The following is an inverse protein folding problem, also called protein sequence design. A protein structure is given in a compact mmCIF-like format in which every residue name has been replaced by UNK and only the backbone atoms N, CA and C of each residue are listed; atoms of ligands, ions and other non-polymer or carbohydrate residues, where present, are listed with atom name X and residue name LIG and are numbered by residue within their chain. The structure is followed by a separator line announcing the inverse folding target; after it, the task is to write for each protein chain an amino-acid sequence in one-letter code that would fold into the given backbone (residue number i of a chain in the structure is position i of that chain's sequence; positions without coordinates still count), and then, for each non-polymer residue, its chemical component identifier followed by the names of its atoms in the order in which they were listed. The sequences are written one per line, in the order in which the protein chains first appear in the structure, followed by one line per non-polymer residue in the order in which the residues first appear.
data_IF_063176998953
#
_entry.id   IF_063176998953
#
_cell.length_a   1.000
_cell.length_b   1.000
_cell.length_c   1.000
_cell.angle_alpha   90.00
_cell.angle_beta   90.00
_cell.angle_gamma   90.00
#
_symmetry.space_group_name_H-M   'P 1'
#
loop_
_entity.id
_entity.type
_entity.pdbx_description
1 polymer ?
#
# COMPACT_ATOMS: atom_id res chain seq x y z
N UNK A 1 9.98 -10.22 -23.84
CA UNK A 1 9.43 -9.36 -22.91
C UNK A 1 10.25 -10.12 -21.53
N UNK A 2 10.04 -8.92 -20.66
CA UNK A 2 10.38 -9.54 -19.07
C UNK A 2 9.00 -10.50 -18.54
N UNK A 3 9.18 -12.24 -18.64
CA UNK A 3 8.33 -12.90 -17.93
C UNK A 3 7.70 -12.31 -16.86
N UNK A 4 6.78 -11.79 -16.95
CA UNK A 4 5.35 -12.17 -15.58
C UNK A 4 4.58 -12.97 -15.88
N UNK A 5 5.02 -13.96 -14.34
CA UNK A 5 4.30 -15.12 -13.90
C UNK A 5 3.28 -14.62 -13.33
N UNK A 6 1.99 -14.79 -13.51
CA UNK A 6 0.93 -14.56 -12.47
C UNK A 6 0.11 -15.74 -12.57
N UNK A 7 -0.42 -16.01 -10.71
CA UNK A 7 -0.57 -17.25 -10.44
C UNK A 7 -1.51 -16.65 -9.03
N UNK A 8 -2.76 -17.72 -9.25
CA UNK A 8 -3.45 -17.92 -7.96
C UNK A 8 -2.80 -18.75 -6.85
N UNK A 9 -2.65 -18.31 -6.24
CA UNK A 9 -1.64 -19.27 -4.74
C UNK A 9 -2.64 -19.37 -3.39
N UNK A 10 -2.32 -20.91 -2.96
CA UNK A 10 -2.74 -20.61 -1.03
C UNK A 10 -1.37 -20.36 -0.84
N UNK A 11 -1.37 -19.29 -0.28
CA UNK A 11 -0.30 -18.69 0.77
C UNK A 11 -0.60 -18.04 2.32
N UNK A 12 -0.65 -18.91 3.32
CA UNK A 12 -0.68 -18.63 5.20
C UNK A 12 -2.43 -18.38 5.07
N UNK A 13 -3.09 -19.53 4.89
CA UNK A 13 -4.49 -20.01 4.43
C UNK A 13 -4.94 -18.94 3.71
N UNK A 14 -4.71 -18.01 2.81
CA UNK A 14 -5.07 -17.10 1.65
C UNK A 14 -5.31 -17.52 0.39
N UNK A 15 -6.09 -17.24 -0.45
CA UNK A 15 -5.88 -17.61 -1.71
C UNK A 15 -5.03 -16.12 -2.79
N UNK A 16 -4.04 -15.85 -2.53
CA UNK A 16 -3.01 -14.88 -3.02
C UNK A 16 -2.92 -14.63 -4.24
N UNK A 17 -3.38 -13.69 -5.17
CA UNK A 17 -2.75 -12.93 -6.38
C UNK A 17 -1.18 -13.27 -6.42
N UNK A 18 -0.43 -13.80 -7.32
CA UNK A 18 0.32 -13.57 -7.17
C UNK A 18 1.29 -13.36 -8.51
N UNK A 19 2.37 -12.47 -8.05
CA UNK A 19 3.18 -12.00 -10.35
C UNK A 19 4.57 -12.04 -9.99
N UNK A 20 4.98 -12.58 -10.12
CA UNK A 20 6.47 -12.52 -10.23
C UNK A 20 7.16 -12.32 -11.95
N UNK A 21 8.34 -11.41 -11.20
CA UNK A 21 8.86 -10.98 -12.58
C UNK A 21 10.20 -11.24 -12.15
N UNK A 22 11.01 -11.88 -13.26
CA UNK A 22 12.31 -12.60 -13.12
C UNK A 22 12.92 -13.15 -11.39
N UNK A 23 13.76 -13.22 -11.47
CA UNK A 23 14.76 -13.38 -10.00
C UNK A 23 14.06 -11.92 -8.98
N UNK A 24 13.37 -12.60 -8.39
CA UNK A 24 12.90 -11.00 -7.37
C UNK A 24 13.91 -10.39 -6.12
N UNK A 25 14.19 -9.00 -6.06
CA UNK A 25 14.71 -8.55 -5.31
C UNK A 25 14.00 -7.29 -3.81
N UNK A 26 12.99 -7.24 -4.44
CA UNK A 26 11.71 -6.83 -3.74
C UNK A 26 10.49 -7.24 -3.71
N UNK A 27 10.00 -7.29 -2.60
CA UNK A 27 8.70 -7.93 -2.05
C UNK A 27 7.78 -7.12 -2.26
N UNK A 28 6.68 -6.78 -3.16
CA UNK A 28 5.48 -5.63 -2.89
C UNK A 28 4.31 -6.45 -2.26
N UNK A 29 3.53 -5.90 -1.15
CA UNK A 29 2.59 -6.73 -0.33
C UNK A 29 1.58 -5.68 -1.18
N UNK A 30 0.17 -6.05 -1.22
CA UNK A 30 -1.08 -5.48 -1.18
C UNK A 30 -1.91 -5.86 -0.84
N UNK A 31 -2.53 -5.43 0.17
CA UNK A 31 -4.33 -5.96 0.57
C UNK A 31 -5.36 -5.72 -0.57
N UNK A 32 -5.89 -6.29 -1.31
CA UNK A 32 -6.98 -6.57 -2.28
C UNK A 32 -8.81 -6.75 -1.35
N UNK A 33 -9.56 -6.15 -2.17
CA UNK A 33 -10.81 -6.93 -1.68
C UNK A 33 -11.04 -8.06 -2.80
N UNK A 34 -11.72 -9.06 -1.77
CA UNK A 34 -12.15 -10.35 -3.13
C UNK A 34 -12.51 -10.13 -4.47
N UNK A 35 -12.70 -8.88 -4.68
CA UNK A 35 -13.25 -8.84 -6.18
C UNK A 35 -12.20 -8.09 -7.51
N UNK A 36 -11.40 -7.64 -6.72
CA UNK A 36 -9.88 -7.19 -7.48
C UNK A 36 -9.42 -8.19 -8.34
N UNK A 37 -9.27 -8.25 -9.45
CA UNK A 37 -8.62 -9.25 -10.46
C UNK A 37 -6.70 -8.54 -10.83
N UNK A 38 -6.61 -7.44 -10.29
CA UNK A 38 -5.48 -6.71 -10.37
C UNK A 38 -4.73 -6.71 -11.99
N UNK A 39 -5.85 -7.46 -13.18
CA UNK A 39 -5.26 -7.81 -14.73
C UNK A 39 -4.44 -6.54 -15.39
N UNK A 40 -4.47 -5.16 -14.71
CA UNK A 40 -3.88 -4.28 -15.84
C UNK A 40 -2.62 -3.77 -14.58
N UNK A 41 -2.35 -3.90 -13.57
CA UNK A 41 -1.70 -3.09 -12.78
C UNK A 41 -0.26 -3.41 -12.63
N UNK A 42 -0.38 -4.62 -12.64
CA UNK A 42 1.61 -5.54 -12.35
C UNK A 42 1.50 -5.55 -14.09
N UNK A 43 1.20 -5.64 -15.35
CA UNK A 43 1.34 -5.12 -16.90
C UNK A 43 1.91 -3.13 -16.66
N UNK A 44 1.13 -2.81 -16.11
CA UNK A 44 1.31 -1.39 -16.03
C UNK A 44 2.82 -1.06 -15.14
N UNK A 45 3.06 -1.62 -13.91
CA UNK A 45 4.05 -1.76 -13.21
C UNK A 45 5.25 -2.35 -14.06
N UNK A 46 5.32 -3.15 -14.73
CA UNK A 46 6.74 -3.85 -15.51
C UNK A 46 6.60 -3.02 -16.54
N UNK A 47 5.99 -2.74 -17.24
CA UNK A 47 6.16 -1.41 -18.34
C UNK A 47 7.17 -0.42 -17.77
N UNK A 48 7.15 0.08 -16.25
CA UNK A 48 7.51 1.15 -15.99
C UNK A 48 8.94 0.92 -15.15
N UNK A 49 9.50 -0.33 -14.98
CA UNK A 49 10.87 -0.45 -14.93
C UNK A 49 11.44 -1.52 -15.14
N UNK A 50 12.65 -1.69 -15.04
CA UNK A 50 13.46 -3.16 -15.27
C UNK A 50 13.72 -4.21 -13.80
N UNK A 51 13.22 -3.25 -12.94
CA UNK A 51 13.75 -4.31 -11.95
C UNK A 51 12.73 -5.53 -11.86
N UNK A 52 13.74 -6.65 -11.00
CA UNK A 52 12.60 -7.79 -10.42
C UNK A 52 11.76 -6.97 -9.70
N UNK A 53 10.98 -7.71 -9.10
CA UNK A 53 9.39 -8.32 -8.02
C UNK A 53 8.73 -9.15 -7.76
N UNK A 54 8.58 -9.57 -6.54
CA UNK A 54 7.49 -10.63 -6.52
C UNK A 54 6.53 -9.79 -5.66
N UNK A 55 5.16 -9.61 -6.74
CA UNK A 55 3.99 -9.14 -5.91
C UNK A 55 3.15 -10.32 -5.41
N UNK A 56 2.58 -9.52 -4.55
CA UNK A 56 1.59 -10.79 -3.67
C UNK A 56 0.47 -9.51 -3.40
N UNK A 57 -0.74 -9.88 -3.89
CA UNK A 57 -2.25 -9.52 -3.37
C UNK A 57 -2.34 -10.40 -2.68
N UNK A 58 -3.23 -10.04 -1.18
CA UNK A 58 -3.65 -11.06 -0.60
C UNK A 58 -5.10 -10.54 -0.33
N UNK A 59 -6.15 -11.46 -0.23
CA UNK A 59 -7.65 -10.81 -0.20
C UNK A 59 -7.55 -10.43 1.53
N UNK A 60 -8.71 -9.39 1.36
CA UNK A 60 -9.41 -8.83 2.67
C UNK A 60 -10.59 -9.30 2.80
N UNK A 61 -11.44 -10.07 3.77
CA UNK A 61 -12.91 -10.25 3.39
C UNK A 61 -13.47 -9.15 3.80
N UNK A 62 -13.41 -8.61 5.65
CA UNK A 62 -14.28 -7.54 6.15
C UNK A 62 -13.33 -6.52 5.69
N UNK A 63 -12.96 -5.65 4.72
CA UNK A 63 -12.34 -4.69 4.41
C UNK A 63 -12.50 -3.10 5.25
N UNK A 64 -13.69 -3.12 5.44
CA UNK A 64 -13.62 -2.23 6.72
C UNK A 64 -13.40 -2.68 7.93
N UNK A 65 -13.24 -3.56 8.67
CA UNK A 65 -13.02 -4.31 9.92
C UNK A 65 -11.11 -4.19 9.94
N UNK A 66 -10.70 -5.00 8.90
CA UNK A 66 -9.48 -5.74 8.81
C UNK A 66 -8.20 -4.97 8.65
N UNK A 67 -8.58 -3.42 8.30
CA UNK A 67 -8.45 -2.49 7.16
C UNK A 67 -7.87 -1.49 8.20
N UNK A 68 -9.15 -1.43 9.03
CA UNK A 68 -9.04 -0.13 10.08
C UNK A 68 -8.32 -0.13 11.19
N UNK A 69 -7.58 1.01 11.91
CA UNK A 69 -6.63 0.80 12.67
C UNK A 69 -7.66 0.60 13.94
N UNK A 70 -8.77 1.22 14.36
CA UNK A 70 -9.43 1.17 15.32
C UNK A 70 -10.99 1.85 14.98
N UNK A 71 -11.96 1.33 15.72
CA UNK A 71 -13.35 1.50 15.54
C UNK A 71 -13.92 2.58 14.92
N UNK A 72 -14.60 3.13 14.13
CA UNK A 72 -15.09 4.38 13.58
C UNK A 72 -16.38 4.20 12.95
N UNK A 73 -17.18 5.40 13.24
CA UNK A 73 -18.77 5.25 12.43
C UNK A 73 -18.36 5.11 10.60
N UNK A 74 -19.06 4.56 10.46
CA UNK A 74 -20.26 4.58 8.86
C UNK A 74 -19.66 6.31 8.61
N UNK A 75 -18.64 5.99 7.52
CA UNK A 75 -18.68 7.68 7.07
C UNK A 75 -19.42 7.67 5.16
N UNK A 76 -19.67 6.50 4.90
CA UNK A 76 -20.60 5.92 3.73
C UNK A 76 -21.31 4.49 4.09
N UNK A 77 -22.60 4.39 3.02
CA UNK A 77 -23.14 3.33 3.55
C UNK A 77 -23.87 3.10 4.85
N UNK A 78 -23.53 1.47 5.46
CA UNK A 78 -24.32 1.51 7.16
C UNK A 78 -23.13 0.45 7.64
N UNK A 79 -21.85 0.18 7.20
CA UNK A 79 -20.83 -0.66 7.65
C UNK A 79 -19.69 0.20 8.48
N UNK A 80 -19.82 -0.01 9.59
CA UNK A 80 -18.52 0.77 10.62
C UNK A 80 -17.54 0.23 10.68
N UNK A 81 -16.57 0.73 10.52
CA UNK A 81 -14.90 0.47 10.74
C UNK A 81 -14.65 -0.24 12.07
N UNK A 82 -13.73 -0.97 11.74
CA UNK A 82 -13.39 -2.32 12.83
C UNK A 82 -12.14 -1.53 13.37
N UNK A 83 -11.58 -2.82 14.38
CA UNK A 83 -9.70 -2.34 14.45
C UNK A 83 -8.95 -3.66 14.40
N UNK A 84 -9.12 -4.20 13.21
CA UNK A 84 -8.51 -5.68 12.67
C UNK A 84 -7.32 -5.33 12.16
N UNK A 85 -7.07 -4.06 11.53
CA UNK A 85 -5.71 -3.76 11.07
C UNK A 85 -4.40 -4.41 11.93
N UNK A 86 -4.44 -4.63 13.38
CA UNK A 86 -3.44 -4.88 14.19
C UNK A 86 -3.64 -6.61 13.81
N UNK A 87 -4.22 -7.23 13.71
CA UNK A 87 -4.26 -8.60 13.47
C UNK A 87 -4.12 -8.73 12.06
N UNK A 88 -4.39 -8.30 11.42
CA UNK A 88 -3.94 -8.16 9.61
C UNK A 88 -2.48 -7.87 9.65
N UNK A 89 -1.94 -7.30 10.40
CA UNK A 89 -0.43 -6.52 10.80
C UNK A 89 0.57 -7.77 10.93
N UNK A 90 -0.21 -8.78 12.48
CA UNK A 90 0.63 -9.46 12.80
C UNK A 90 0.36 -10.97 12.12
N UNK A 91 -0.27 -10.96 11.28
CA UNK A 91 -0.54 -12.52 10.21
C UNK A 91 0.62 -12.11 9.09
N UNK A 92 0.11 -11.15 8.51
CA UNK A 92 1.37 -10.76 7.24
C UNK A 92 2.75 -10.96 8.22
N UNK A 93 3.27 -10.54 8.95
CA UNK A 93 4.62 -10.81 9.70
C UNK A 93 4.61 -12.18 10.32
N UNK A 94 4.08 -12.80 10.83
CA UNK A 94 4.06 -14.22 11.62
C UNK A 94 4.08 -15.10 10.52
N UNK A 95 3.08 -15.12 9.44
CA UNK A 95 3.42 -16.02 8.57
C UNK A 95 2.99 -15.71 7.04
N UNK A 96 2.36 -15.01 6.09
CA UNK A 96 2.59 -14.56 5.07
C UNK A 96 4.06 -14.43 4.29
N UNK A 97 5.15 -13.30 5.30
CA UNK A 97 5.67 -12.81 5.01
C UNK A 97 7.14 -13.73 4.84
N UNK A 98 7.14 -14.63 6.08
CA UNK A 98 7.62 -16.12 6.04
C UNK A 98 7.19 -17.20 5.31
N UNK A 99 6.64 -17.48 4.94
CA UNK A 99 6.22 -18.36 3.26
C UNK A 99 6.43 -18.29 2.26
N UNK A 100 5.68 -16.75 2.37
CA UNK A 100 6.90 -16.23 0.94
C UNK A 100 7.73 -16.31 0.60
N UNK A 101 8.63 -15.89 1.69
CA UNK A 101 10.16 -15.66 1.82
C UNK A 101 10.98 -17.23 1.69
N UNK A 102 10.27 -17.80 2.02
CA UNK A 102 10.73 -19.48 1.73
C UNK A 102 10.56 -20.20 0.78
N UNK A 103 8.88 -19.68 -0.01
CA UNK A 103 8.40 -20.40 -1.18
C UNK A 103 9.51 -19.75 -2.23
N UNK A 104 9.89 -18.68 -2.46
CA UNK A 104 10.11 -17.76 -3.53
C UNK A 104 11.80 -17.57 -3.58
N UNK A 105 12.53 -18.36 -2.48
CA UNK A 105 14.03 -17.95 -1.87
C UNK A 105 13.95 -16.37 -2.31
N UNK A 106 13.34 -15.76 -1.42
CA UNK A 106 13.46 -13.97 -1.19
C UNK A 106 14.30 -13.82 -0.24
N UNK A 107 15.46 -13.65 0.19
CA UNK A 107 16.94 -13.22 0.55
C UNK A 107 16.10 -12.14 2.13
N UNK A 108 16.00 -12.53 3.58
CA UNK A 108 15.61 -12.09 4.59
C UNK A 108 15.58 -10.61 4.32
N UNK A 109 16.97 -9.91 3.83
CA UNK A 109 17.14 -8.62 3.59
C UNK A 109 16.57 -7.91 2.78
N UNK A 110 15.58 -8.47 1.77
CA UNK A 110 15.17 -7.85 0.70
C UNK A 110 13.92 -6.56 1.09
N UNK A 111 13.87 -6.16 0.34
CA UNK A 111 12.97 -4.83 0.98
C UNK A 111 11.65 -5.15 0.52
N UNK A 112 10.81 -4.65 1.45
CA UNK A 112 9.39 -5.06 1.14
C UNK A 112 8.88 -3.73 0.98
N UNK A 113 7.77 -3.63 0.20
CA UNK A 113 6.97 -2.73 0.25
C UNK A 113 5.85 -2.76 0.13
N UNK A 114 5.08 -1.91 1.01
CA UNK A 114 3.54 -2.08 1.20
C UNK A 114 2.50 -1.26 1.09
N UNK A 115 1.47 -1.38 -0.27
CA UNK A 115 0.77 -0.68 -0.95
C UNK A 115 -0.55 -1.07 -0.64
N UNK A 116 -1.30 0.05 -1.20
CA UNK A 116 -2.91 0.20 -1.44
C UNK A 116 -3.57 1.20 -1.62
N UNK A 117 -4.49 0.98 -2.24
CA UNK A 117 -6.18 1.61 -2.15
C UNK A 117 -6.36 2.13 -1.87
N UNK A 118 -7.32 3.61 -1.25
CA UNK A 118 -8.06 3.33 -0.49
C UNK A 118 -7.60 3.11 1.36
N UNK A 119 -8.55 2.62 1.93
CA UNK A 119 -8.56 2.38 3.17
C UNK A 119 -7.06 0.88 3.30
N UNK A 120 -6.68 0.45 2.01
CA UNK A 120 -5.57 -0.37 1.95
C UNK A 120 -4.21 0.82 2.37
N UNK A 121 -4.09 1.74 1.65
CA UNK A 121 -3.24 2.67 1.45
C UNK A 121 -3.53 3.50 3.21
N UNK A 122 -4.09 3.90 3.73
CA UNK A 122 -4.26 4.24 5.08
C UNK A 122 -3.69 2.94 5.97
N UNK A 123 -4.26 2.05 5.62
CA UNK A 123 -3.48 0.55 6.44
C UNK A 123 -2.24 0.29 6.38
N UNK A 124 -1.38 0.65 5.06
CA UNK A 124 -0.52 0.67 4.57
C UNK A 124 0.39 1.91 5.36
N UNK A 125 0.20 3.16 5.76
CA UNK A 125 0.56 4.45 6.48
C UNK A 125 0.37 3.84 7.90
N UNK A 126 -0.62 3.26 8.34
CA UNK A 126 -0.13 3.25 9.55
C UNK A 126 0.79 2.03 10.02
N UNK A 127 0.60 0.88 9.33
CA UNK A 127 1.63 -0.30 9.37
C UNK A 127 3.21 0.27 9.71
N UNK A 128 3.28 0.93 8.84
CA UNK A 128 4.72 2.00 8.99
C UNK A 128 4.99 2.62 10.21
N UNK A 129 3.75 2.71 10.95
CA UNK A 129 4.22 3.77 11.88
C UNK A 129 4.67 2.56 13.32
N UNK A 130 3.98 1.44 13.27
CA UNK A 130 3.58 0.66 13.98
C UNK A 130 5.03 -0.45 13.86
N UNK A 131 6.10 -0.90 12.84
CA UNK A 131 6.66 -1.31 12.67
C UNK A 131 7.90 -1.04 11.64
N UNK A 132 9.21 -1.31 11.21
CA UNK A 132 9.96 -0.91 10.64
C UNK A 132 10.62 -2.22 9.46
N UNK A 133 9.65 -3.33 9.26
CA UNK A 133 9.67 -4.14 8.26
C UNK A 133 9.39 -3.92 7.03
N UNK A 134 9.09 -2.46 6.46
CA UNK A 134 8.62 -1.85 5.32
C UNK A 134 9.48 -0.85 4.84
N UNK A 135 10.13 -1.14 4.08
CA UNK A 135 11.35 -0.35 3.32
C UNK A 135 10.47 0.92 2.99
N UNK A 136 9.75 0.86 1.93
CA UNK A 136 8.25 1.93 1.20
C UNK A 136 7.09 1.63 1.65
N UNK A 137 6.06 2.69 1.71
CA UNK A 137 5.10 2.48 1.50
C UNK A 137 4.33 3.39 0.55
N UNK A 138 3.24 2.73 -0.26
CA UNK A 138 2.72 3.39 -1.73
C UNK A 138 1.56 3.19 -1.12
N UNK A 139 1.26 4.84 -0.47
CA UNK A 139 -0.39 4.99 -0.26
C UNK A 139 -0.85 5.49 -1.01
N UNK A 140 -2.12 5.11 -2.15
CA UNK A 140 -2.66 5.41 -3.17
C UNK A 140 -4.26 6.16 -2.50
N UNK A 141 -4.46 7.44 -3.19
CA UNK A 141 -5.51 7.66 -2.77
C UNK A 141 -5.99 7.24 -1.22
N UNK A 142 -4.97 7.46 -0.17
CA UNK A 142 -4.91 6.86 0.98
C UNK A 142 -6.25 7.45 2.10
N UNK A 143 -7.47 6.34 2.84
CA UNK A 143 -8.40 7.18 3.79
C UNK A 143 -8.20 7.74 4.66
N UNK A 144 -6.76 8.77 4.31
CA UNK A 144 -6.59 10.23 5.65
C UNK A 144 -7.49 10.56 6.19
N UNK A 145 -9.04 10.93 5.73
CA UNK A 145 -10.00 11.06 6.22
C UNK A 145 -10.18 10.39 7.36
N UNK A 146 -9.87 9.25 7.59
CA UNK A 146 -10.70 8.35 8.79
C UNK A 146 -10.53 9.49 10.13
N UNK A 147 -11.35 9.26 10.61
CA UNK A 147 -12.07 9.77 12.38
C UNK A 147 -10.85 9.05 12.99
N UNK A 148 -9.54 10.41 13.48
CA UNK A 148 -8.95 10.33 14.50
C UNK A 148 -7.50 10.25 13.62
N UNK A 149 -7.55 9.69 12.33
CA UNK A 149 -6.26 9.57 11.51
C UNK A 149 -5.00 10.88 12.02
N UNK A 150 -5.42 12.17 11.85
CA UNK A 150 -4.92 13.33 12.21
C UNK A 150 -4.01 13.15 13.08
N UNK A 151 -4.47 12.97 14.15
CA UNK A 151 -4.52 13.18 15.62
C UNK A 151 -3.34 12.03 15.93
N UNK A 152 -3.59 10.77 15.35
CA UNK A 152 -2.87 9.62 15.66
C UNK A 152 -1.77 9.82 14.90
N UNK A 153 -1.77 10.66 13.62
CA UNK A 153 -0.47 10.81 12.37
C UNK A 153 0.33 11.87 13.11
N UNK A 154 -0.12 13.09 13.89
CA UNK A 154 1.18 13.65 14.73
C UNK A 154 1.68 13.43 15.61
N UNK A 155 1.18 12.14 16.35
CA UNK A 155 1.78 11.51 17.21
C UNK A 155 2.80 10.14 16.87
N UNK A 156 2.81 9.52 16.23
CA UNK A 156 3.39 8.51 15.49
C UNK A 156 4.10 8.84 14.17
N UNK A 157 5.20 8.61 14.65
CA UNK A 157 6.42 9.03 13.12
C UNK A 157 6.29 7.52 12.57
N UNK A 158 5.86 7.52 11.08
CA UNK A 158 6.73 6.12 10.65
C UNK A 158 7.98 6.08 10.13
N UNK A 159 8.24 4.56 10.49
CA UNK A 159 9.47 3.81 10.48
C UNK A 159 10.56 3.85 9.30
N UNK A 160 9.16 3.27 7.98
CA UNK A 160 9.36 3.81 6.82
C UNK A 160 10.17 5.07 6.32
N UNK A 161 11.19 4.87 5.37
CA UNK A 161 11.65 6.13 5.15
C UNK A 161 11.60 6.54 3.96
N UNK A 162 10.62 5.88 3.32
CA UNK A 162 10.01 6.11 1.55
C UNK A 162 8.36 6.34 1.53
N UNK A 163 8.18 7.23 1.11
CA UNK A 163 6.96 7.50 1.47
C UNK A 163 6.12 7.67 -0.18
N UNK A 164 5.52 7.04 -0.64
CA UNK A 164 4.43 7.59 -2.11
C UNK A 164 2.90 7.74 -1.28
N UNK A 165 2.63 9.40 -1.65
CA UNK A 165 1.15 9.25 -1.87
C UNK A 165 0.85 9.86 -3.09
N UNK A 166 -0.36 9.77 -3.19
CA UNK A 166 -1.27 10.07 -4.76
C UNK A 166 -2.99 10.71 -4.25
N UNK A 167 -3.32 11.42 -4.86
CA UNK A 167 -4.88 11.50 -4.48
C UNK A 167 -5.09 12.01 -5.89
N UNK A 168 -6.77 12.21 -6.43
CA UNK A 168 -7.48 12.41 -7.38
C UNK A 168 -7.38 14.06 -7.28
N UNK A 169 -7.84 14.83 -8.30
CA UNK A 169 -8.20 16.16 -8.07
C UNK A 169 -9.71 16.78 -7.65
N UNK A 170 -10.15 15.45 -7.99
CA UNK A 170 -11.70 15.46 -7.59
C UNK A 170 -12.03 15.27 -6.50
N UNK A 171 -11.63 14.15 -5.80
CA UNK A 171 -11.47 13.46 -4.22
C UNK A 171 -12.00 15.05 -3.45
N UNK A 172 -10.95 15.46 -3.74
CA UNK A 172 -11.80 16.55 -2.35
C UNK A 172 -13.15 17.59 -2.72
N UNK A 173 -13.59 17.39 -4.20
CA UNK A 173 -15.10 17.65 -4.25
C UNK A 173 -16.41 17.11 -3.77
N UNK A 174 -16.05 15.78 -3.09
CA UNK A 174 -17.02 15.20 -2.29
C UNK A 174 -18.48 15.88 -1.75
N UNK A 175 -19.34 15.83 -1.84
CA UNK A 175 -20.87 16.31 -1.11
C UNK A 175 -20.48 16.06 0.26
N UNK A 176 -19.73 14.82 0.47
CA UNK A 176 -19.38 14.42 1.84
C UNK A 176 -18.55 15.17 2.42
N UNK A 177 -18.93 15.93 3.99
CA UNK A 177 -18.05 16.89 4.44
C UNK A 177 -16.59 15.96 4.89
N UNK A 178 -17.11 14.31 5.52
CA UNK A 178 -15.65 13.82 5.82
C UNK A 178 -14.52 13.50 4.95
N UNK A 179 -15.56 12.54 4.05
CA UNK A 179 -14.65 12.29 2.56
C UNK A 179 -13.98 13.85 1.85
N UNK A 180 -14.52 15.03 1.65
CA UNK A 180 -14.40 16.43 1.60
C UNK A 180 -12.78 16.46 1.71
N UNK A 181 -13.05 16.54 2.81
CA UNK A 181 -11.56 16.65 3.63
C UNK A 181 -10.40 15.62 3.49
N UNK A 182 -10.44 14.87 2.73
CA UNK A 182 -8.98 14.14 1.97
C UNK A 182 -7.85 14.97 1.48
N UNK A 183 -8.81 15.99 1.01
CA UNK A 183 -7.52 16.99 0.10
C UNK A 183 -6.71 17.55 1.27
N UNK A 184 -7.45 17.99 1.91
CA UNK A 184 -6.47 19.20 3.37
C UNK A 184 -5.44 18.04 4.78
N UNK A 185 -6.13 16.47 4.65
CA UNK A 185 -5.75 15.26 4.77
C UNK A 185 -4.32 15.03 4.73
N UNK A 186 -4.66 15.21 3.33
CA UNK A 186 -3.10 14.41 2.22
C UNK A 186 -2.45 15.18 2.38
N UNK A 187 -2.56 16.98 2.41
CA UNK A 187 -1.39 17.68 2.38
C UNK A 187 -0.99 17.88 3.45
N UNK A 188 -1.77 17.55 4.44
CA UNK A 188 -0.75 17.63 6.02
C UNK A 188 0.11 16.43 6.58
N UNK A 189 -0.39 15.32 5.63
CA UNK A 189 0.02 14.21 5.58
C UNK A 189 1.84 14.49 4.93
N UNK A 190 1.22 14.81 3.82
CA UNK A 190 2.95 15.44 3.15
C UNK A 190 3.62 16.60 3.86
N UNK A 191 3.36 17.66 4.17
CA UNK A 191 4.21 18.47 5.10
C UNK A 191 4.81 17.45 6.20
N UNK A 192 4.43 16.83 6.82
CA UNK A 192 4.24 16.13 8.23
C UNK A 192 5.97 14.85 7.74
N UNK A 193 5.40 14.38 6.73
CA UNK A 193 6.71 13.44 6.11
C UNK A 193 7.94 14.48 5.90
N UNK A 194 7.53 15.79 4.65
CA UNK A 194 8.79 16.66 4.91
C UNK A 194 9.20 17.45 5.78
N UNK A 195 9.01 17.64 7.38
CA UNK A 195 9.37 17.89 8.09
C UNK A 195 9.93 16.88 9.15
N UNK A 196 9.13 15.49 8.89
CA UNK A 196 10.63 14.36 9.37
C UNK A 196 11.34 14.04 8.84
N UNK A 197 11.72 14.64 7.84
CA UNK A 197 12.80 14.23 6.58
C UNK A 197 12.38 12.85 6.22
N UNK A 198 11.31 12.91 5.94
CA UNK A 198 11.35 11.29 5.30
C UNK A 198 11.23 11.86 3.75
N UNK A 199 12.06 10.92 2.93
CA UNK A 199 11.68 10.63 1.13
C UNK A 199 10.55 10.46 0.45
N UNK A 200 10.11 11.52 0.33
CA UNK A 200 8.49 11.62 -0.09
C UNK A 200 7.75 12.22 -1.30
N UNK A 201 6.59 11.61 -2.15
CA UNK A 201 6.56 12.72 -3.11
C UNK A 201 4.50 12.60 -2.60
N UNK A 202 3.88 13.75 -3.20
CA UNK A 202 2.82 13.75 -3.18
C UNK A 202 2.25 13.76 -5.02
N UNK A 203 1.47 12.92 -5.44
CA UNK A 203 1.35 12.81 -7.01
C UNK A 203 -0.38 13.15 -7.00
N UNK A 204 -0.60 14.25 -7.64
CA UNK A 204 -1.79 14.74 -7.83
C UNK A 204 -2.20 13.76 -9.10
N UNK A 205 -3.61 13.49 -9.34
CA UNK A 205 -4.12 12.64 -10.41
C UNK A 205 -5.33 13.55 -11.16
N UNK A 206 -5.39 13.28 -12.24
CA UNK A 206 -7.02 13.78 -12.88
C UNK A 206 -8.12 12.74 -12.55
N UNK A 207 -9.04 13.03 -11.84
CA UNK A 207 -10.27 12.19 -11.76
C UNK A 207 -10.63 12.10 -10.34
N UNK A 208 -11.64 11.54 -9.73
CA UNK A 208 -12.17 11.06 -8.68
C UNK A 208 -11.40 9.86 -8.64
N UNK A 209 -12.03 9.15 -6.90
CA UNK A 209 -11.85 8.08 -6.07
C UNK A 209 -11.43 6.76 -7.08
N UNK A 210 -12.69 6.78 -8.03
CA UNK A 210 -12.84 5.52 -8.92
C UNK A 210 -12.09 4.89 -9.78
N UNK A 211 -11.64 6.01 -10.12
CA UNK A 211 -10.93 6.20 -11.99
C UNK A 211 -9.66 5.88 -11.65
N UNK A 212 -8.97 4.58 -12.48
CA UNK A 212 -7.75 4.38 -12.73
C UNK A 212 -7.19 3.72 -11.55
N UNK A 213 -7.59 3.34 -10.46
CA UNK A 213 -7.13 2.57 -9.74
C UNK A 213 -5.67 1.62 -9.38
N UNK A 214 -6.16 1.00 -10.40
CA UNK A 214 -4.52 -0.22 -10.87
C UNK A 214 -3.33 0.54 -11.13
N UNK A 215 -3.58 1.55 -12.37
CA UNK A 215 -2.77 2.50 -12.77
C UNK A 215 -2.10 3.22 -11.92
N UNK A 216 -2.45 3.99 -10.71
CA UNK A 216 -2.22 4.59 -9.68
C UNK A 216 -1.19 3.91 -8.94
N UNK A 217 -1.51 2.85 -9.03
CA UNK A 217 -0.93 1.65 -8.01
C UNK A 217 0.26 1.61 -8.24
N UNK A 218 0.43 0.96 -9.80
CA UNK A 218 1.41 0.86 -10.65
C UNK A 218 2.50 1.94 -10.21
N UNK A 219 1.62 2.91 -10.78
CA UNK A 219 2.78 4.11 -10.35
C UNK A 219 3.07 4.37 -9.06
N UNK A 220 2.28 3.64 -7.74
CA UNK A 220 2.90 4.05 -6.56
C UNK A 220 4.20 3.43 -6.12
N UNK A 221 4.10 1.99 -6.59
CA UNK A 221 4.86 1.00 -6.44
C UNK A 221 6.14 0.94 -7.26
N UNK A 222 5.89 1.64 -8.69
CA UNK A 222 7.43 2.12 -9.40
C UNK A 222 7.88 2.90 -8.57
N UNK A 223 7.11 4.21 -8.21
CA UNK A 223 8.49 5.31 -7.32
C UNK A 223 8.55 4.74 -6.35
N UNK A 224 7.93 4.06 -5.48
CA UNK A 224 8.81 2.70 -4.05
C UNK A 224 10.31 2.20 -4.65
N UNK A 225 10.45 1.61 -5.50
CA UNK A 225 11.41 0.89 -6.31
C UNK A 225 12.33 1.13 -6.42
N UNK A 226 12.26 2.68 -7.34
CA UNK A 226 12.96 3.47 -7.55
C UNK A 226 13.70 4.22 -6.98
N UNK A 227 13.04 4.73 -5.65
CA UNK A 227 14.00 4.97 -4.70
C UNK A 227 14.95 4.15 -3.59
N UNK A 228 14.60 3.18 -4.34
CA UNK A 228 15.76 2.16 -3.50
C UNK A 228 16.78 1.58 -4.78
N UNK A 229 18.05 2.58 -4.82
CA UNK A 229 19.28 2.05 -5.60
C UNK A 229 19.24 0.52 -5.90
N UNK A 230 19.26 0.09 -7.14
CA UNK A 230 20.19 -1.19 -6.69
C UNK A 230 21.55 -1.24 -6.40
N UNK A 231 21.93 -1.81 -5.17
CA UNK A 231 23.52 -1.62 -4.81
C UNK A 231 23.40 -2.38 -6.17
N UNK A 232 24.53 -2.09 -6.56
CA UNK A 232 25.38 -2.08 -7.48
C UNK A 232 26.31 -3.46 -6.68
N UNK A 233 26.49 -4.49 -6.78
CA UNK A 233 27.66 -5.24 -7.44
C UNK A 233 28.82 -4.50 -7.30
N UNK A 234 29.58 -4.20 -6.44
CA UNK A 234 31.06 -3.70 -6.60
C UNK A 234 31.41 -4.76 -6.65
N UNK A 235 32.13 -5.13 -8.61
CA UNK A 235 33.23 -6.25 -8.72
C UNK A 235 33.74 -6.52 -8.21
#
# INVERSE_FOLDING_TARGET
MPDLLSAAEALAEKRCLVTLRNQPDILLLQPIDARNTLSQEMPLLAAQTTRSFLHVAFPVEAWNVDLSPWDAPPVFGREAFGHGAADTLDWLRSRLMPEVRAKYAISPDAPVILGGYSLAGLFSLWSAAQVDDFAAVAAVSPSVWFPGWRAYADQHALRSRVVYLSLGDREEKSRNPVLASVGDAIRREDARLSERGVRHTLQWNVGNHFQDAEKRCADGFAWCMAQRKAEGKNT
#
